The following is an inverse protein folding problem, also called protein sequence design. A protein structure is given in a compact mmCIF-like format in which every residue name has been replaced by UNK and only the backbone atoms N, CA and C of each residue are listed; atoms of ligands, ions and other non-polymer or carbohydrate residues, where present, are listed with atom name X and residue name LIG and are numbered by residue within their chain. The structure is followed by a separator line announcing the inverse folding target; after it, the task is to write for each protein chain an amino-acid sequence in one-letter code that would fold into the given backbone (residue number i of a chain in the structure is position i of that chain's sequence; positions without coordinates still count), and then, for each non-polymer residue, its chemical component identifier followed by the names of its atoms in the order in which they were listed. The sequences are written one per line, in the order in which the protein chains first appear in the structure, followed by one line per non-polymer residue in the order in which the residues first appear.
data_IF_470313339667
#
_entry.id   IF_470313339667
#
_cell.length_a   1.000
_cell.length_b   1.000
_cell.length_c   1.000
_cell.angle_alpha   90.00
_cell.angle_beta   90.00
_cell.angle_gamma   90.00
#
_symmetry.space_group_name_H-M   'P 1'
#
loop_
_entity.id
_entity.type
_entity.pdbx_description
1 polymer ?
#
# COMPACT_ATOMS: atom_id res chain seq x y z
N UNK A 1 0.58 3.33 -14.71
CA UNK A 1 -0.39 3.14 -12.98
C UNK A 1 0.90 4.18 -12.18
N UNK A 2 -0.15 4.97 -11.35
CA UNK A 2 0.38 5.37 -10.41
C UNK A 2 0.20 4.49 -8.67
N UNK A 3 1.05 4.00 -7.81
CA UNK A 3 0.84 3.65 -6.34
C UNK A 3 1.07 4.51 -5.58
N UNK A 4 -0.21 4.95 -4.84
CA UNK A 4 0.24 5.31 -3.39
C UNK A 4 -0.28 4.62 -2.26
N UNK A 5 0.41 5.22 -1.23
CA UNK A 5 0.06 4.55 0.15
C UNK A 5 1.33 5.22 1.41
N UNK A 6 1.44 4.44 2.52
CA UNK A 6 2.28 3.97 3.49
C UNK A 6 3.14 3.71 3.61
N UNK A 7 4.19 3.61 4.61
CA UNK A 7 5.13 2.86 4.43
C UNK A 7 5.14 1.48 4.40
N UNK A 8 3.75 0.78 4.30
CA UNK A 8 3.56 -0.19 3.61
C UNK A 8 3.66 -0.65 2.28
N UNK A 9 3.24 0.28 1.43
CA UNK A 9 4.01 0.92 -0.04
C UNK A 9 5.06 1.16 -0.40
N UNK A 10 5.63 2.02 0.79
CA UNK A 10 7.33 2.34 0.38
C UNK A 10 7.94 1.22 0.61
N UNK A 11 7.48 0.16 1.58
CA UNK A 11 8.55 -1.22 1.11
C UNK A 11 8.16 -1.89 -0.19
N UNK A 12 7.32 -2.05 -0.59
CA UNK A 12 6.59 -2.51 -1.60
C UNK A 12 7.18 -3.86 -2.17
N UNK A 13 7.42 -4.74 -1.51
CA UNK A 13 6.93 -6.06 -1.80
C UNK A 13 5.80 -6.51 -2.74
N UNK A 14 4.81 -5.91 -2.08
CA UNK A 14 3.11 -6.46 -2.68
C UNK A 14 3.40 -5.63 -4.12
N UNK A 15 3.70 -4.59 -4.24
CA UNK A 15 3.82 -3.98 -5.63
C UNK A 15 4.80 -4.63 -6.96
N UNK A 16 5.75 -5.40 -6.67
CA UNK A 16 6.55 -6.03 -6.97
C UNK A 16 6.31 -7.49 -7.42
N UNK A 17 5.17 -8.02 -6.33
CA UNK A 17 4.51 -9.29 -6.59
C UNK A 17 3.28 -9.02 -7.59
N UNK A 18 2.55 -7.86 -7.55
CA UNK A 18 1.70 -7.19 -8.35
C UNK A 18 2.39 -7.19 -9.75
N UNK A 19 3.04 -6.50 -10.14
CA UNK A 19 3.63 -6.13 -11.46
C UNK A 19 3.79 -7.54 -11.90
N UNK A 20 4.71 -8.35 -11.19
CA UNK A 20 4.61 -9.52 -12.00
C UNK A 20 3.63 -10.53 -12.46
N UNK A 21 2.82 -10.32 -11.44
CA UNK A 21 1.05 -11.11 -11.83
C UNK A 21 1.06 -10.73 -13.02
N UNK A 22 0.76 -9.30 -13.37
CA UNK A 22 0.47 -8.07 -14.21
C UNK A 22 1.29 -8.46 -15.39
N UNK A 23 2.68 -8.75 -15.13
CA UNK A 23 3.27 -8.88 -16.94
C UNK A 23 3.38 -10.26 -17.01
N UNK A 24 2.81 -11.23 -16.31
CA UNK A 24 2.85 -13.00 -16.04
C UNK A 24 1.12 -13.23 -16.93
N UNK A 25 0.30 -12.64 -16.57
CA UNK A 25 -0.98 -13.30 -16.31
C UNK A 25 -1.82 -11.90 -17.31
N UNK A 26 -1.45 -10.99 -17.21
CA UNK A 26 -2.26 -9.93 -18.34
C UNK A 26 -1.45 -9.15 -19.34
N UNK A 27 -0.06 -9.83 -19.61
CA UNK A 27 0.85 -9.51 -20.46
C UNK A 27 0.46 -8.43 -21.45
N UNK A 28 -0.81 -8.06 -22.38
CA UNK A 28 -1.43 -7.25 -23.40
C UNK A 28 -1.88 -5.97 -22.82
N UNK A 29 -1.76 -5.66 -21.21
CA UNK A 29 -2.16 -4.22 -20.40
C UNK A 29 -0.80 -3.45 -20.77
N UNK A 30 -0.05 -3.83 -21.12
CA UNK A 30 1.51 -3.11 -21.22
C UNK A 30 1.39 -2.56 -19.38
N UNK A 31 1.11 -2.77 -18.30
CA UNK A 31 1.11 -2.13 -17.21
C UNK A 31 1.83 -1.54 -17.08
N UNK A 32 2.39 -0.35 -16.71
CA UNK A 32 3.89 0.43 -16.42
C UNK A 32 3.20 0.80 -15.03
N UNK A 33 4.49 0.69 -13.76
CA UNK A 33 4.26 1.08 -12.19
C UNK A 33 5.16 2.02 -12.20
N UNK A 34 4.61 2.74 -11.49
CA UNK A 34 5.33 4.15 -10.51
C UNK A 34 4.85 3.83 -9.15
N UNK A 35 5.82 4.06 -8.22
CA UNK A 35 5.12 3.36 -6.80
C UNK A 35 5.86 4.45 -5.70
N UNK A 36 5.29 5.44 -5.15
CA UNK A 36 5.66 6.58 -4.41
C UNK A 36 5.08 6.46 -2.99
N UNK A 37 4.94 5.05 -2.42
CA UNK A 37 4.69 5.01 -0.93
C UNK A 37 5.51 6.26 -0.06
N UNK A 38 5.20 6.71 0.62
CA UNK A 38 5.67 7.04 1.95
C UNK A 38 5.04 7.09 3.49
N UNK A 39 6.71 6.44 3.95
CA UNK A 39 6.49 6.40 5.48
C UNK A 39 5.57 7.53 6.32
N UNK A 40 4.59 6.79 7.39
CA UNK A 40 3.48 7.55 8.06
C UNK A 40 2.81 8.63 6.99
N UNK A 41 2.52 8.43 6.18
CA UNK A 41 1.41 9.37 5.13
C UNK A 41 -0.05 9.09 5.47
N UNK A 42 -0.80 9.92 5.43
CA UNK A 42 -2.25 9.97 5.67
C UNK A 42 -2.30 11.01 5.05
N UNK A 43 -4.21 10.26 4.73
CA UNK A 43 -5.34 11.32 4.00
C UNK A 43 -6.03 11.99 5.02
N UNK A 44 -6.03 11.74 6.56
CA UNK A 44 -6.43 12.79 7.20
C UNK A 44 -6.02 14.00 7.91
N UNK A 45 -4.46 13.96 7.42
CA UNK A 45 -3.67 14.96 7.64
C UNK A 45 -3.51 14.89 9.40
N UNK A 46 -3.53 13.79 10.26
CA UNK A 46 -3.73 13.90 11.54
C UNK A 46 -2.42 12.98 11.68
N UNK A 47 -2.59 14.08 13.25
CA UNK A 47 -0.80 13.37 13.75
C UNK A 47 -1.01 13.28 15.33
N UNK A 48 -0.51 11.73 15.95
CA UNK A 48 -0.69 11.51 17.76
C UNK A 48 0.92 12.52 18.23
N UNK A 49 0.21 12.91 19.41
CA UNK A 49 1.68 13.62 20.18
C UNK A 49 2.96 13.39 20.08
N UNK A 50 3.11 12.04 20.36
CA UNK A 50 4.20 10.90 20.68
C UNK A 50 5.14 10.40 19.24
N UNK A 51 4.33 11.45 17.73
CA UNK A 51 5.47 10.82 16.68
C UNK A 51 5.77 11.90 16.59
N UNK A 52 7.57 11.58 15.91
CA UNK A 52 8.73 12.18 16.07
C UNK A 52 8.25 13.65 15.57
N UNK A 53 7.46 13.91 14.19
CA UNK A 53 7.28 14.92 13.56
C UNK A 53 5.97 14.89 13.00
N UNK A 54 5.38 15.53 12.56
CA UNK A 54 4.10 15.56 11.79
C UNK A 54 3.95 15.08 10.89
N UNK A 55 3.24 13.97 10.66
CA UNK A 55 2.67 12.89 9.64
C UNK A 55 2.71 13.84 8.57
N UNK A 56 4.05 12.90 7.36
CA UNK A 56 3.46 13.38 6.00
C UNK A 56 1.36 13.39 5.83
N UNK A 57 1.26 14.52 5.06
CA UNK A 57 -0.51 14.69 4.26
C UNK A 57 0.13 13.83 2.87
N UNK A 58 -0.88 13.38 2.47
CA UNK A 58 -0.76 13.11 0.99
C UNK A 58 -1.19 13.85 -0.05
N UNK A 59 -1.67 14.84 0.72
CA UNK A 59 -2.18 16.33 -0.55
C UNK A 59 -0.73 17.70 -0.71
N UNK A 60 0.36 17.25 0.60
CA UNK A 60 1.85 17.77 0.25
C UNK A 60 2.26 17.85 -0.84
N UNK A 61 1.75 16.32 -1.97
CA UNK A 61 2.33 15.67 -2.60
C UNK A 61 2.14 15.65 -4.04
N UNK A 62 0.34 15.12 -3.53
CA UNK A 62 -0.54 14.66 -4.77
C UNK A 62 -0.41 15.08 -6.05
N UNK A 63 -0.41 16.91 -6.14
CA UNK A 63 -0.66 17.51 -7.71
C UNK A 63 0.46 17.45 -8.24
N UNK A 64 1.30 17.38 -7.27
CA UNK A 64 2.88 17.52 -8.21
C UNK A 64 2.72 15.83 -8.69
N UNK A 65 2.66 14.86 -7.94
CA UNK A 65 2.78 13.24 -8.38
C UNK A 65 1.68 12.94 -9.38
N UNK A 66 0.39 13.32 -9.59
CA UNK A 66 -0.68 13.49 -10.85
C UNK A 66 -0.21 14.28 -11.86
N UNK A 67 0.69 15.61 -11.18
CA UNK A 67 1.36 16.09 -13.28
C UNK A 67 2.21 15.74 -13.64
N UNK A 68 3.25 15.43 -12.90
CA UNK A 68 4.61 14.50 -13.61
C UNK A 68 4.45 13.57 -13.60
N UNK A 69 3.53 12.06 -13.11
CA UNK A 69 3.27 10.53 -13.89
C UNK A 69 1.79 10.89 -14.83
N UNK A 70 1.25 11.80 -14.69
CA UNK A 70 0.22 11.81 -15.59
C UNK A 70 -0.45 10.39 -15.43
N UNK A 71 -0.87 9.26 -14.36
CA UNK A 71 -1.41 8.31 -14.09
C UNK A 71 -2.74 8.41 -15.38
N UNK A 72 -3.08 6.59 -16.09
CA UNK A 72 -4.25 6.75 -16.43
C UNK A 72 -5.00 5.72 -14.76
N UNK A 73 -4.72 5.41 -14.15
CA UNK A 73 -4.61 4.71 -12.89
C UNK A 73 -4.08 5.14 -11.94
N UNK A 74 -4.69 5.41 -10.79
CA UNK A 74 -4.89 5.34 -9.41
C UNK A 74 -4.65 4.35 -8.22
N UNK A 75 -3.84 3.50 -7.93
CA UNK A 75 -4.02 2.40 -6.57
C UNK A 75 -3.80 3.33 -5.53
N UNK A 76 -4.24 3.35 -4.36
CA UNK A 76 -4.09 4.10 -3.37
C UNK A 76 -4.58 2.89 -1.94
N UNK A 77 -3.59 2.72 -1.11
CA UNK A 77 -3.71 1.90 0.28
C UNK A 77 -3.28 2.79 1.34
N UNK A 78 -4.30 3.05 1.65
CA UNK A 78 -4.47 4.20 3.05
C UNK A 78 -5.36 3.78 4.43
N UNK A 79 -5.02 4.37 5.21
CA UNK A 79 -5.87 3.82 6.84
C UNK A 79 -5.15 3.67 8.18
N UNK A 80 -4.10 2.51 7.67
CA UNK A 80 -3.27 2.24 8.72
C UNK A 80 -2.66 3.08 9.89
N UNK A 81 -2.27 4.40 8.76
CA UNK A 81 -1.82 5.96 10.34
C UNK A 81 -2.86 6.97 10.58
N UNK A 82 -4.30 6.81 9.64
CA UNK A 82 -5.22 7.69 9.61
C UNK A 82 -5.96 8.38 11.00
N UNK A 83 -6.35 6.64 11.77
CA UNK A 83 -6.49 6.91 12.75
C UNK A 83 -6.13 7.26 13.84
N UNK A 84 -4.18 7.39 13.38
CA UNK A 84 -3.17 7.52 14.56
C UNK A 84 -3.19 6.83 15.80
N UNK A 85 -3.22 5.78 15.43
CA UNK A 85 -3.58 4.65 16.66
C UNK A 85 -4.39 4.46 17.95
N UNK A 86 -5.53 5.10 17.78
CA UNK A 86 -6.71 5.64 18.70
C UNK A 86 -7.64 4.75 18.26
N UNK A 87 -8.55 4.70 19.67
CA UNK A 87 -9.94 4.73 19.21
C UNK A 87 -10.57 4.79 18.52
N UNK A 88 -11.70 4.15 17.99
CA UNK A 88 -13.01 4.51 16.68
C UNK A 88 -13.15 6.09 17.54
N UNK A 89 -13.42 7.51 16.41
CA UNK A 89 -14.44 8.58 17.12
C UNK A 89 -15.13 9.19 15.46
N UNK A 90 -16.09 9.83 15.90
CA UNK A 90 -16.79 10.82 14.61
C UNK A 90 -15.41 11.67 13.95
N UNK A 91 -14.92 12.26 14.59
CA UNK A 91 -14.28 13.20 14.27
C UNK A 91 -12.77 13.00 13.32
N UNK A 92 -11.77 11.24 13.73
CA UNK A 92 -10.91 10.74 12.96
C UNK A 92 -11.56 10.06 12.04
N UNK A 93 -12.90 9.47 12.12
CA UNK A 93 -13.95 8.88 10.67
C UNK A 93 -13.90 10.17 9.91
N UNK A 94 -14.67 11.00 10.32
CA UNK A 94 -14.39 12.46 9.19
C UNK A 94 -13.27 13.02 8.71
N UNK A 95 -11.99 13.18 9.44
CA UNK A 95 -10.95 12.96 8.91
C UNK A 95 -10.68 12.54 7.68
N UNK A 96 -10.56 11.25 8.08
CA UNK A 96 -10.19 10.52 6.94
C UNK A 96 -11.55 10.49 5.69
N UNK A 97 -12.66 9.98 5.84
CA UNK A 97 -13.67 10.37 4.75
C UNK A 97 -13.54 11.46 4.29
N UNK A 98 -13.22 12.66 4.96
CA UNK A 98 -13.04 14.42 4.08
C UNK A 98 -11.73 13.93 2.92
N UNK A 99 -10.65 12.90 3.45
CA UNK A 99 -9.26 12.85 2.96
C UNK A 99 -9.44 12.22 1.19
N UNK A 100 -10.15 10.95 1.77
CA UNK A 100 -10.72 10.07 1.06
C UNK A 100 -11.74 10.55 -0.16
N UNK A 101 -12.20 11.80 0.52
CA UNK A 101 -13.15 12.39 -1.10
C UNK A 101 -12.59 13.24 -1.96
N UNK A 102 -11.42 14.23 -0.84
CA UNK A 102 -10.29 15.02 -1.67
C UNK A 102 -9.27 14.17 -2.70
N UNK A 103 -9.13 12.56 -1.94
CA UNK A 103 -8.19 11.80 -3.22
C UNK A 103 -8.74 11.57 -4.44
N UNK A 104 -10.47 10.94 -4.40
CA UNK A 104 -11.39 10.78 -5.56
C UNK A 104 -11.68 12.35 -6.42
N UNK A 105 -11.58 13.42 -5.91
CA UNK A 105 -11.79 14.44 -6.71
C UNK A 105 -10.28 14.53 -7.83
N UNK A 106 -9.39 14.76 -7.08
CA UNK A 106 -8.41 14.92 -7.55
C UNK A 106 -7.96 14.09 -9.11
N UNK A 107 -8.05 12.75 -8.49
CA UNK A 107 -7.71 11.42 -9.13
C UNK A 107 -8.71 11.93 -10.09
N UNK A 108 -9.96 12.17 -10.43
CA UNK A 108 -11.36 12.47 -11.62
C UNK A 108 -10.91 13.49 -12.13
N UNK A 109 -10.65 14.33 -11.14
CA UNK A 109 -10.10 15.53 -12.04
C UNK A 109 -9.25 15.66 -13.15
N UNK A 110 -7.99 15.07 -13.40
CA UNK A 110 -6.98 14.65 -14.08
C UNK A 110 -7.41 13.14 -15.35
N UNK A 111 -9.18 12.49 -15.09
CA UNK A 111 -9.84 11.60 -16.01
C UNK A 111 -9.08 9.88 -15.75
N UNK A 112 -8.19 10.60 -14.91
CA UNK A 112 -7.73 8.71 -14.23
C UNK A 112 -8.78 7.93 -13.12
N UNK A 113 -8.75 6.35 -13.70
CA UNK A 113 -9.08 5.82 -13.05
C UNK A 113 -9.04 5.41 -11.63
N UNK A 114 -9.72 5.42 -10.06
CA UNK A 114 -9.38 5.16 -9.05
C UNK A 114 -9.33 3.66 -8.46
N UNK A 115 -8.38 3.37 -8.04
CA UNK A 115 -8.55 1.74 -7.56
C UNK A 115 -8.39 1.90 -5.80
N UNK A 116 -9.20 1.89 -5.15
CA UNK A 116 -9.38 2.21 -3.75
C UNK A 116 -8.73 0.67 -3.10
N UNK A 117 -8.00 0.54 -2.09
CA UNK A 117 -6.99 -0.77 -1.25
C UNK A 117 -7.69 -0.54 0.34
N UNK A 118 -8.64 -1.17 0.33
CA UNK A 118 -8.68 -1.29 1.98
C UNK A 118 -7.67 -1.53 2.77
N UNK A 119 -7.42 -0.78 4.22
CA UNK A 119 -5.91 -1.03 5.05
C UNK A 119 -5.60 -2.58 5.04
N UNK A 120 -4.10 -3.00 4.95
CA UNK A 120 -4.28 -4.06 5.83
C UNK A 120 -4.69 -4.30 7.44
N UNK A 121 -4.57 -5.52 7.86
CA UNK A 121 -5.28 -5.56 9.40
C UNK A 121 -3.86 -5.26 10.23
N UNK A 122 -4.46 -4.44 11.11
CA UNK A 122 -3.28 -4.60 12.64
C UNK A 122 -3.76 -5.80 13.32
N UNK A 123 -2.54 -6.06 13.91
CA UNK A 123 -2.03 -7.31 14.69
C UNK A 123 -1.90 -7.04 15.76
N UNK A 124 -2.79 -6.83 17.27
CA UNK A 124 -1.97 -6.54 18.22
C UNK A 124 -1.64 -7.67 18.79
N UNK A 125 -1.51 -9.02 18.72
CA UNK A 125 -1.12 -10.08 19.01
C UNK A 125 0.30 -10.38 19.20
N UNK A 126 1.23 -10.18 18.22
CA UNK A 126 2.62 -9.72 18.15
C UNK A 126 3.26 -9.10 19.77
N UNK A 127 2.17 -7.86 19.23
CA UNK A 127 2.80 -6.59 20.14
C UNK A 127 2.05 -6.38 21.35
N UNK A 128 1.45 -7.29 21.65
CA UNK A 128 0.23 -6.56 23.20
C UNK A 128 0.64 -6.42 24.24
N UNK A 129 2.04 -6.54 24.39
CA UNK A 129 2.90 -6.21 25.41
C UNK A 129 3.05 -4.01 24.98
N UNK A 130 3.11 -3.86 23.95
CA UNK A 130 2.55 -2.37 24.03
C UNK A 130 1.63 -2.25 23.80
N UNK A 131 0.26 -2.64 23.67
CA UNK A 131 -1.07 -2.20 23.11
C UNK A 131 -1.22 -1.73 24.64
N UNK A 132 -2.76 -0.82 24.50
CA UNK A 132 -3.41 -0.07 25.60
C UNK A 132 -4.63 -0.22 25.56
N UNK A 133 -5.47 -0.02 26.44
CA UNK A 133 -7.10 -0.38 26.31
C UNK A 133 -7.52 1.22 25.92
N UNK A 134 -9.12 1.03 26.02
CA UNK A 134 -9.46 2.42 25.76
C UNK A 134 -9.82 3.34 26.53
N UNK A 135 -9.28 2.68 27.75
CA UNK A 135 -9.41 4.07 28.79
C UNK A 135 -7.71 4.66 28.98
N UNK A 136 -6.89 3.89 28.58
CA UNK A 136 -5.27 4.83 28.58
C UNK A 136 -5.76 6.27 28.45
N UNK A 137 -4.83 7.03 29.36
CA UNK A 137 -4.32 8.27 28.69
C UNK A 137 -3.67 8.83 27.81
N UNK A 138 -3.09 7.94 26.86
CA UNK A 138 -2.08 8.38 25.65
C UNK A 138 -2.32 7.20 24.95
N UNK A 139 -2.46 7.53 23.57
CA UNK A 139 -2.69 6.32 22.62
C UNK A 139 -1.45 6.94 21.17
N UNK A 140 -0.85 5.94 20.79
CA UNK A 140 0.18 6.68 19.19
C UNK A 140 0.68 5.49 18.75
N UNK A 141 1.48 5.22 17.89
CA UNK A 141 2.66 4.39 17.08
C UNK A 141 3.37 3.33 18.17
N UNK A 142 3.74 4.26 19.71
CA UNK A 142 4.55 3.53 20.30
C UNK A 142 3.35 2.36 21.57
N UNK A 143 2.12 2.79 21.58
CA UNK A 143 1.22 2.63 22.69
C UNK A 143 -0.22 2.88 21.73
N UNK A 144 -0.63 1.79 20.91
CA UNK A 144 -1.49 1.87 19.96
C UNK A 144 -2.67 0.77 20.67
N UNK A 145 -3.93 1.48 20.65
CA UNK A 145 -4.88 1.17 20.86
C UNK A 145 -5.00 -0.12 20.42
N UNK A 146 -5.25 -1.42 21.35
CA UNK A 146 -5.12 -2.83 21.44
C UNK A 146 -6.52 -3.10 20.30
N UNK A 147 -7.48 -2.62 19.95
CA UNK A 147 -9.00 -3.00 19.39
C UNK A 147 -8.67 -2.03 17.49
N UNK A 148 -7.47 -1.59 17.60
CA UNK A 148 -7.44 -0.67 16.63
C UNK A 148 -7.43 -1.51 15.04
N UNK A 149 -7.81 -2.59 15.06
CA UNK A 149 -8.19 -3.39 13.71
C UNK A 149 -9.99 -3.01 13.49
N UNK A 150 -10.24 -2.44 14.83
CA UNK A 150 -11.97 -2.56 14.52
C UNK A 150 -11.83 -1.00 13.94
N UNK A 151 -11.10 0.09 14.31
CA UNK A 151 -11.02 0.85 13.76
C UNK A 151 -10.56 0.99 11.61
N UNK A 152 -10.02 0.59 11.31
CA UNK A 152 -9.63 -0.10 10.32
C UNK A 152 -10.93 -0.75 9.19
N UNK A 153 -11.28 -1.66 10.26
CA UNK A 153 -12.96 -2.33 9.23
C UNK A 153 -13.81 -0.85 9.54
N UNK A 154 -13.86 0.01 10.24
CA UNK A 154 -14.91 1.55 9.91
C UNK A 154 -14.36 2.42 8.84
N UNK A 155 -12.72 2.35 8.59
CA UNK A 155 -12.16 3.16 7.77
C UNK A 155 -12.15 2.27 6.36
N UNK A 156 -12.21 0.93 6.19
CA UNK A 156 -12.71 -0.22 4.99
C UNK A 156 -14.08 -0.02 4.36
N UNK A 157 -15.23 0.43 5.42
CA UNK A 157 -16.49 0.08 5.40
C UNK A 157 -16.60 1.75 4.30
N UNK A 158 -16.02 2.41 4.88
CA UNK A 158 -16.21 4.08 4.28
C UNK A 158 -15.33 4.05 2.83
N UNK A 159 -14.42 3.20 2.68
CA UNK A 159 -13.84 2.80 1.10
C UNK A 159 -14.71 2.50 0.45
N UNK A 160 -15.32 1.22 0.40
CA UNK A 160 -16.03 0.35 0.19
C UNK A 160 -17.25 1.33 -0.25
N UNK A 161 -18.20 1.67 0.79
CA UNK A 161 -19.23 3.02 -0.06
C UNK A 161 -18.98 3.39 -1.09
N UNK A 162 -17.67 4.08 -1.46
CA UNK A 162 -17.31 4.26 -3.09
C UNK A 162 -17.28 3.85 -3.66
N UNK A 163 -17.27 2.67 -3.95
CA UNK A 163 -17.49 1.87 -5.42
C UNK A 163 -18.60 2.60 -6.36
N UNK A 164 -17.71 2.82 -7.19
CA UNK A 164 -18.37 3.57 -8.75
C UNK A 164 -18.20 3.31 -9.55
N UNK A 165 -18.55 3.31 -10.90
CA UNK A 165 -17.82 3.17 -12.37
C UNK A 165 -16.28 3.65 -13.07
N UNK A 166 -15.86 4.70 -12.12
CA UNK A 166 -14.40 5.08 -11.96
C UNK A 166 -13.82 4.88 -10.71
N UNK A 167 -14.61 4.26 -9.58
CA UNK A 167 -13.43 3.96 -8.68
C UNK A 167 -13.83 2.27 -8.77
N UNK A 168 -13.11 1.29 -8.38
CA UNK A 168 -12.75 0.38 -8.29
C UNK A 168 -12.34 -0.08 -6.72
N UNK A 169 -13.45 -0.77 -5.59
CA UNK A 169 -12.18 -0.96 -4.20
C UNK A 169 -12.08 -2.58 -4.30
N UNK A 170 -11.23 -2.52 -3.84
CA UNK A 170 -10.78 -3.77 -3.26
C UNK A 170 -10.27 -3.91 -2.01
N UNK A 171 -11.14 -4.72 -1.72
CA UNK A 171 -11.23 -5.50 0.58
C UNK A 171 -10.37 -5.77 0.57
N UNK A 172 -9.29 -6.02 0.34
CA UNK A 172 -8.00 -6.25 1.20
C UNK A 172 -7.97 -6.55 2.90
N UNK A 173 -8.43 -6.01 3.28
CA UNK A 173 -9.01 -5.88 5.11
C UNK A 173 -9.86 -7.24 5.10
N UNK A 174 -10.50 -7.56 5.00
CA UNK A 174 -11.32 -8.71 4.55
C UNK A 174 -10.69 -9.93 4.25
N UNK A 175 -10.02 -9.61 3.04
CA UNK A 175 -8.87 -10.72 2.64
C UNK A 175 -7.96 -11.25 3.60
N UNK A 176 -7.52 -10.42 4.11
CA UNK A 176 -6.29 -10.04 5.71
C UNK A 176 -6.69 -11.22 6.32
N UNK A 177 -8.10 -10.95 7.24
CA UNK A 177 -8.88 -10.99 8.41
C UNK A 177 -9.04 -12.72 8.20
N UNK A 178 -9.59 -12.97 7.17
CA UNK A 178 -10.32 -14.16 6.62
C UNK A 178 -8.97 -15.26 6.80
N UNK A 179 -7.56 -14.89 6.28
CA UNK A 179 -6.77 -15.42 6.06
C UNK A 179 -6.17 -15.62 7.25
N UNK A 180 -5.88 -14.67 8.14
CA UNK A 180 -5.61 -14.17 9.15
C UNK A 180 -6.07 -15.50 10.60
N UNK A 181 -7.15 -15.58 10.49
CA UNK A 181 -8.04 -16.35 11.23
C UNK A 181 -8.20 -17.64 10.65
N UNK A 182 -7.96 -18.10 9.26
CA UNK A 182 -8.23 -19.22 9.17
C UNK A 182 -6.66 -20.22 9.60
N UNK A 183 -5.06 -19.43 9.27
CA UNK A 183 -3.82 -19.71 9.89
C UNK A 183 -3.88 -19.93 11.06
N UNK A 184 -5.03 -19.04 11.96
CA UNK A 184 -4.28 -19.41 13.31
C UNK A 184 -5.59 -20.78 14.07
N UNK A 185 -6.12 -20.80 13.15
CA UNK A 185 -6.30 -22.70 13.65
C UNK A 185 -5.57 -23.35 13.59
N UNK A 186 -4.23 -23.34 12.65
CA UNK A 186 -3.38 -24.30 12.45
C UNK A 186 -2.44 -24.06 13.52
N UNK A 187 -2.47 -23.00 13.52
CA UNK A 187 -1.10 -21.69 14.81
C UNK A 187 -1.63 -20.35 14.75
N UNK A 188 -1.71 -20.96 16.52
CA UNK A 188 -2.23 -19.93 17.40
C UNK A 188 -1.40 -18.50 17.76
N UNK A 189 -0.38 -18.66 16.99
CA UNK A 189 0.97 -17.50 17.09
C UNK A 189 1.13 -17.33 16.14
N UNK A 190 0.68 -17.61 14.94
CA UNK A 190 0.48 -16.70 13.40
C UNK A 190 0.28 -15.77 13.14
N UNK A 191 1.09 -14.58 12.22
CA UNK A 191 0.78 -13.20 12.25
C UNK A 191 1.19 -13.16 10.81
N UNK A 192 0.80 -12.10 9.93
CA UNK A 192 1.36 -11.19 8.94
C UNK A 192 2.04 -10.41 8.82
N UNK A 193 1.86 -9.86 10.48
CA UNK A 193 2.47 -8.26 10.82
C UNK A 193 3.19 -8.50 11.95
N UNK A 194 4.75 -8.81 12.50
CA UNK A 194 5.37 -9.13 13.34
C UNK A 194 5.09 -7.84 14.47
N UNK A 195 5.31 -6.94 13.81
CA UNK A 195 5.42 -5.39 14.75
C UNK A 195 3.88 -4.94 15.22
N UNK A 196 2.96 -5.61 14.27
CA UNK A 196 1.10 -5.31 14.37
C UNK A 196 0.90 -4.60 13.33
N UNK A 197 1.90 -4.03 12.17
CA UNK A 197 2.04 -2.94 11.40
C UNK A 197 1.97 -3.28 10.02
N UNK A 198 3.42 -3.62 9.95
CA UNK A 198 3.85 -3.99 8.73
C UNK A 198 4.35 -5.52 8.19
N UNK A 199 3.52 -5.92 6.94
CA UNK A 199 3.27 -6.93 6.68
C UNK A 199 4.83 -8.05 5.85
N UNK A 200 4.64 -9.14 6.56
CA UNK A 200 5.78 -9.94 6.45
C UNK A 200 5.91 -10.12 4.86
N UNK A 201 6.49 -11.20 4.07
CA UNK A 201 6.71 -11.72 3.07
C UNK A 201 5.35 -12.21 2.56
N UNK A 202 4.84 -12.99 3.32
CA UNK A 202 3.65 -13.90 3.06
C UNK A 202 2.49 -12.72 3.03
N UNK A 203 2.30 -11.99 3.77
CA UNK A 203 1.44 -11.20 3.82
C UNK A 203 1.74 -10.31 2.48
N UNK A 204 2.87 -9.43 2.64
CA UNK A 204 2.93 -8.75 1.11
C UNK A 204 2.14 -9.78 -0.34
N UNK A 205 2.69 -11.39 0.05
CA UNK A 205 2.13 -11.69 -1.25
C UNK A 205 0.64 -12.07 -1.48
N UNK A 206 0.24 -12.33 0.11
CA UNK A 206 -1.60 -12.43 -0.16
C UNK A 206 -1.77 -11.34 -0.42
N UNK A 207 -1.62 -9.72 0.01
CA UNK A 207 -1.59 -8.51 -0.46
C UNK A 207 -2.03 -8.09 -2.31
N UNK A 208 -0.65 -8.90 -2.57
CA UNK A 208 -0.64 -8.96 -4.26
C UNK A 208 -1.83 -9.40 -4.66
N UNK A 209 -1.85 -10.86 -4.41
CA UNK A 209 -2.81 -11.86 -4.90
C UNK A 209 -4.01 -11.18 -4.86
N UNK A 210 -4.38 -10.48 -3.91
CA UNK A 210 -5.55 -10.02 -3.02
C UNK A 210 -5.91 -8.77 -4.55
N UNK A 211 -5.21 -7.98 -5.10
CA UNK A 211 -5.18 -6.89 -5.89
C UNK A 211 -4.86 -7.42 -7.27
N UNK A 212 -4.40 -8.91 -7.75
CA UNK A 212 -4.58 -9.19 -8.95
C UNK A 212 -5.76 -9.71 -8.92
N UNK A 213 -6.25 -10.53 -8.14
CA UNK A 213 -7.79 -11.52 -8.40
C UNK A 213 -8.93 -10.11 -8.45
N UNK A 214 -8.77 -8.98 -7.46
CA UNK A 214 -9.70 -7.90 -7.25
C UNK A 214 -9.22 -7.37 -8.58
N UNK A 215 -8.18 -7.25 -9.72
CA UNK A 215 -7.89 -6.33 -10.82
C UNK A 215 -8.31 -7.34 -12.11
N UNK A 216 -9.11 -8.65 -11.98
CA UNK A 216 -10.05 -9.62 -12.93
C UNK A 216 -8.87 -10.30 -13.13
N UNK A 217 -7.69 -10.87 -12.75
CA UNK A 217 -6.41 -11.76 -13.10
C UNK A 217 -7.14 -13.31 -12.70
N UNK A 218 -6.65 -14.33 -13.47
CA UNK A 218 -7.13 -15.13 -12.79
C UNK A 218 -5.63 -15.96 -12.74
N UNK A 219 -5.76 -16.23 -11.14
CA UNK A 219 -4.19 -16.81 -10.74
C UNK A 219 -4.16 -18.23 -10.55
N UNK A 220 -2.89 -18.71 -10.57
CA UNK A 220 -2.85 -20.70 -10.03
C UNK A 220 -3.70 -20.38 -8.47
N UNK A 221 -4.22 -21.56 -7.91
CA UNK A 221 -4.08 -21.66 -6.53
C UNK A 221 -2.61 -22.10 -5.79
N UNK A 222 -2.27 -21.45 -5.30
CA UNK A 222 -0.83 -21.44 -4.40
C UNK A 222 -0.77 -21.38 -3.14
N UNK A 223 0.10 -21.88 -2.52
CA UNK A 223 0.38 -21.34 -0.71
C UNK A 223 1.42 -21.04 -1.33
N UNK A 224 1.53 -19.83 0.18
CA UNK A 224 2.62 -19.14 0.18
C UNK A 224 4.22 -19.53 0.14
N UNK A 225 4.51 -20.85 0.69
CA UNK A 225 5.27 -21.85 1.34
C UNK A 225 5.41 -22.20 -0.45
N UNK A 226 4.79 -22.13 -1.24
CA UNK A 226 5.55 -22.67 -2.57
C UNK A 226 5.73 -21.77 -3.77
N UNK A 227 4.69 -20.71 -3.43
CA UNK A 227 4.71 -19.88 -4.45
C UNK A 227 6.18 -18.47 -3.85
N UNK A 228 6.47 -18.43 -2.86
CA UNK A 228 7.81 -17.27 -2.93
C UNK A 228 9.03 -18.36 -2.92
N UNK A 229 9.14 -19.44 -2.98
CA UNK A 229 10.46 -20.28 -3.27
C UNK A 229 10.54 -19.99 -5.25
N UNK A 230 9.70 -20.17 -5.51
CA UNK A 230 9.04 -20.48 -6.66
C UNK A 230 9.34 -18.58 -7.57
N UNK A 231 8.38 -17.95 -7.18
CA UNK A 231 9.06 -16.32 -7.40
C UNK A 231 10.36 -16.46 -7.17
N UNK A 232 11.01 -16.30 -5.86
CA UNK A 232 12.73 -15.98 -5.94
C UNK A 232 13.66 -16.38 -6.92
N UNK A 233 13.26 -17.89 -7.10
CA UNK A 233 13.84 -18.86 -8.77
C UNK A 233 13.79 -18.05 -9.70
N UNK A 234 12.38 -17.45 -9.83
CA UNK A 234 12.17 -16.97 -11.06
C UNK A 234 13.09 -15.22 -11.55
N UNK A 235 14.16 -15.45 -12.15
CA UNK A 235 15.23 -14.48 -12.76
C UNK A 235 14.29 -13.01 -13.31
N UNK A 236 12.66 -13.28 -13.90
CA UNK A 236 11.98 -12.20 -14.24
C UNK A 236 11.64 -11.59 -12.72
N UNK A 237 11.03 -12.16 -11.88
CA UNK A 237 10.91 -11.56 -10.92
C UNK A 237 11.67 -10.69 -9.85
N UNK A 238 12.99 -10.88 -10.08
CA UNK A 238 14.33 -10.43 -9.85
C UNK A 238 14.10 -9.02 -10.42
N UNK A 239 14.11 -9.47 -11.38
CA UNK A 239 13.75 -7.67 -12.62
C UNK A 239 13.43 -7.16 -12.10
N UNK A 240 11.78 -7.45 -12.52
CA UNK A 240 11.21 -6.84 -11.64
C UNK A 240 11.11 -5.84 -10.99
N UNK A 241 11.30 -7.07 -9.52
CA UNK A 241 11.57 -5.91 -8.15
C UNK A 241 12.93 -5.03 -8.02
N UNK A 242 13.75 -5.12 -8.99
CA UNK A 242 15.30 -4.10 -8.54
C UNK A 242 14.75 -2.98 -9.80
N UNK A 243 13.98 -3.48 -10.58
CA UNK A 243 13.46 -2.13 -11.77
C UNK A 243 12.26 -1.37 -10.66
N UNK A 244 10.94 -1.74 -9.88
CA UNK A 244 10.69 -1.37 -9.30
C UNK A 244 11.41 -0.61 -7.73
N UNK A 245 12.12 -0.56 -7.20
CA UNK A 245 13.00 -0.43 -5.77
C UNK A 245 13.87 0.98 -6.74
N UNK A 246 14.74 0.65 -7.48
CA UNK A 246 15.27 1.83 -8.25
C UNK A 246 14.30 3.21 -8.86
N UNK A 247 12.85 2.54 -9.49
CA UNK A 247 12.02 3.84 -10.54
C UNK A 247 11.58 4.37 -8.29
N UNK A 248 11.09 3.86 -7.42
CA UNK A 248 10.46 4.07 -6.56
C UNK A 248 11.60 5.03 -5.94
N UNK A 249 13.20 4.68 -5.81
CA UNK A 249 14.01 5.80 -5.25
C UNK A 249 14.47 6.78 -5.62
N UNK A 250 13.83 6.98 -7.33
CA UNK A 250 14.32 8.01 -7.42
C UNK A 250 12.62 8.85 -7.86
N UNK A 251 11.87 8.48 -8.05
CA UNK A 251 10.34 9.60 -8.19
C UNK A 251 9.81 9.95 -6.54
N UNK A 252 10.35 9.37 -5.59
CA UNK A 252 9.81 9.77 -4.85
C UNK A 252 10.36 11.02 -4.02
N UNK A 253 11.79 11.09 -4.04
CA UNK A 253 11.96 12.55 -3.65
C UNK A 253 11.94 13.62 -4.58
N UNK A 254 11.78 12.70 -6.22
CA UNK A 254 11.92 14.06 -7.07
C UNK A 254 10.40 14.26 -7.41
N UNK A 255 9.83 13.65 -6.47
CA UNK A 255 8.26 14.46 -6.33
C UNK A 255 8.30 15.47 -5.24
N UNK A 256 9.13 15.43 -4.70
CA UNK A 256 9.33 15.86 -3.18
C UNK A 256 8.21 15.17 -2.19
N UNK A 257 8.40 15.40 -0.75
CA UNK A 257 7.42 15.44 0.24
C UNK A 257 7.93 16.02 1.49
N UNK A 258 7.32 16.53 2.15
CA UNK A 258 7.79 17.52 3.57
C UNK A 258 7.69 16.86 4.90
N UNK A 259 8.58 15.98 5.37
CA UNK A 259 8.84 15.44 6.66
C UNK A 259 9.23 16.23 7.32
N UNK A 260 8.93 17.79 7.39
CA UNK A 260 10.04 18.53 8.00
C UNK A 260 11.26 19.06 7.28
N UNK A 261 11.67 17.82 6.47
CA UNK A 261 12.57 17.59 5.88
C UNK A 261 12.39 18.09 3.94
N UNK A 262 13.44 19.25 3.46
CA UNK A 262 13.12 19.63 1.78
C UNK A 262 14.13 18.53 1.52
N UNK A 263 13.61 17.61 0.11
CA UNK A 263 14.60 16.87 -0.51
C UNK A 263 14.99 17.97 -2.23
N UNK A 264 15.87 17.99 -2.19
CA UNK A 264 17.02 17.64 -3.71
C UNK A 264 16.89 16.63 -4.34
N UNK A 265 16.51 16.63 -5.39
CA UNK A 265 16.76 15.26 -6.27
C UNK A 265 16.99 15.85 -7.34
N UNK A 266 17.83 15.24 -8.15
CA UNK A 266 17.82 15.09 -9.99
C UNK A 266 16.88 14.77 -10.42
N UNK A 267 17.15 15.13 -11.81
CA UNK A 267 15.90 14.46 -12.53
C UNK A 267 15.49 13.10 -12.75
N UNK A 268 14.72 12.31 -12.34
CA UNK A 268 14.58 10.64 -13.05
C UNK A 268 15.03 10.57 -14.27
N UNK A 269 15.33 11.36 -15.01
CA UNK A 269 15.23 11.08 -16.80
C UNK A 269 16.75 9.60 -16.64
N UNK A 270 17.79 10.20 -15.64
CA UNK A 270 19.08 8.95 -15.45
C UNK A 270 18.20 7.34 -15.75
N UNK A 271 17.47 7.31 -14.32
CA UNK A 271 17.01 6.42 -13.94
C UNK A 271 16.02 5.60 -15.01
N UNK A 272 15.25 6.11 -15.25
CA UNK A 272 13.89 6.45 -16.75
C UNK A 272 14.46 5.48 -17.65
N UNK A 273 16.41 5.68 -18.10
CA UNK A 273 17.26 5.13 -18.98
C UNK A 273 17.40 3.14 -18.41
N UNK A 274 17.99 3.19 -17.86
CA UNK A 274 18.07 2.14 -16.88
C UNK A 274 16.65 1.56 -16.72
N UNK A 275 15.68 2.01 -16.19
CA UNK A 275 14.31 1.31 -16.33
C UNK A 275 13.92 0.58 -17.54
N UNK A 276 14.24 1.54 -18.70
CA UNK A 276 13.65 0.39 -19.87
C UNK A 276 14.80 -0.02 -20.28
N UNK A 277 16.16 -0.26 -19.74
CA UNK A 277 16.92 -1.85 -20.47
C UNK A 277 16.29 -2.36 -19.68
N UNK A 278 16.23 -2.41 -17.75
CA UNK A 278 15.73 -3.44 -17.23
C UNK A 278 14.18 -3.78 -18.00
N UNK A 279 13.57 -2.94 -18.66
CA UNK A 279 11.75 -3.74 -18.80
C UNK A 279 12.40 -4.51 -20.56
N UNK A 280 13.44 -4.39 -21.30
CA UNK A 280 14.15 -4.92 -22.19
C UNK A 280 14.63 -6.35 -21.86
N UNK A 281 14.86 -6.81 -20.62
CA UNK A 281 15.33 -7.48 -20.19
C UNK A 281 14.19 -8.10 -19.33
N UNK A 282 13.43 -7.69 -19.07
CA UNK A 282 12.37 -8.71 -18.44
C UNK A 282 11.77 -9.02 -19.56
N UNK A 283 11.26 -8.31 -21.06
CA UNK A 283 10.40 -8.82 -22.01
C UNK A 283 11.62 -10.03 -22.22
N UNK A 284 13.02 -10.23 -22.82
CA UNK A 284 13.45 -11.22 -23.25
C UNK A 284 13.52 -12.50 -22.24
N UNK A 285 13.10 -12.01 -20.90
CA UNK A 285 13.28 -13.45 -20.34
C UNK A 285 11.86 -14.08 -20.40
N UNK A 286 10.76 -13.14 -20.36
CA UNK A 286 9.54 -13.68 -20.87
C UNK A 286 9.41 -14.77 -21.81
N UNK A 287 9.80 -14.23 -22.43
CA UNK A 287 10.03 -14.91 -24.36
C UNK A 287 10.74 -16.69 -24.73
N UNK A 288 11.32 -17.13 -22.70
CA UNK A 288 11.59 -18.17 -22.97
C UNK A 288 11.00 -18.94 -21.85
#
# INVERSE_FOLDING_TARGET
VLVLGDSITQDGRYVSYLEYYLQRFAPNTHSDLISIGLSSETLSGLTEPDHPAPRPCLFDRLDRALELVKPQVVLACYGMNDGIYHPSSPERLAAFTHGLSRLIEKVHAIGAQLVLITPPVFDARPISARTVSDTAPEFGYKHPYNNYDDVLVEFAAAEIAQQAPKIRVIDLHQAMRAALTAARVLDPAFTFSPDGVHPNEAGHLLMARTLATGLGLALPEMTAAVELPALAADPRFTLIRDRRALRSEAWLPYIGYTNGKTYHSASVAATERVVARLQAEIAIASAK
#
